data_IF_037140058730
#
_entry.id   IF_037140058730
#
_cell.length_a   1.000
_cell.length_b   1.000
_cell.length_c   1.000
_cell.angle_alpha   90.00
_cell.angle_beta   90.00
_cell.angle_gamma   90.00
#
_symmetry.space_group_name_H-M   'P 1'
#
loop_
_entity.id
_entity.type
_entity.pdbx_description
1 polymer ?
#
# COMPACT_ATOMS: atom_id res chain seq x y z
N UNK A 1 25.49 30.75 24.39
CA UNK A 1 25.62 29.40 23.66
C UNK A 1 23.59 29.56 23.61
N UNK A 2 23.56 29.37 21.96
CA UNK A 2 22.48 29.28 20.82
C UNK A 2 21.95 27.97 21.38
N UNK A 3 21.37 27.21 22.16
CA UNK A 3 20.62 25.80 21.38
C UNK A 3 20.21 25.67 20.00
N UNK A 4 20.66 25.19 19.56
CA UNK A 4 20.31 24.67 18.26
C UNK A 4 19.19 22.91 18.32
N UNK A 5 18.06 23.51 19.63
CA UNK A 5 16.69 23.21 19.50
C UNK A 5 16.05 23.11 18.35
N UNK A 6 15.53 21.70 18.26
CA UNK A 6 14.41 20.82 17.63
C UNK A 6 13.79 21.84 16.01
N UNK A 7 15.19 22.24 15.04
CA UNK A 7 14.32 21.94 13.66
C UNK A 7 14.33 20.52 13.18
N UNK A 8 14.90 19.36 13.50
CA UNK A 8 14.69 18.24 13.24
C UNK A 8 13.86 17.30 13.65
N UNK A 9 12.86 17.70 14.45
CA UNK A 9 11.44 17.22 15.18
C UNK A 9 10.46 18.15 14.52
N UNK A 10 10.39 19.30 14.19
CA UNK A 10 9.53 20.14 13.31
C UNK A 10 9.80 19.29 11.86
N UNK A 11 11.03 19.17 11.17
CA UNK A 11 11.41 18.84 9.81
C UNK A 11 10.20 17.29 9.47
N UNK A 12 10.66 16.54 10.54
CA UNK A 12 10.15 15.44 10.69
C UNK A 12 8.23 15.58 10.82
N UNK A 13 8.04 16.23 11.70
CA UNK A 13 6.43 16.56 11.90
C UNK A 13 5.38 16.95 10.27
N UNK A 14 6.56 17.75 10.09
CA UNK A 14 6.01 18.30 8.21
C UNK A 14 6.08 17.48 7.82
N UNK A 15 7.45 16.30 7.41
CA UNK A 15 7.44 15.45 6.42
C UNK A 15 6.22 14.90 6.57
N UNK A 16 5.56 14.27 7.98
CA UNK A 16 4.49 13.33 8.34
C UNK A 16 3.41 13.83 7.43
N UNK A 17 2.79 15.62 8.27
CA UNK A 17 1.62 16.22 7.47
C UNK A 17 1.91 16.01 5.80
N UNK A 18 2.81 16.57 5.44
CA UNK A 18 2.85 16.69 3.92
C UNK A 18 2.39 15.14 3.60
N UNK A 19 3.41 13.98 3.43
CA UNK A 19 2.81 12.88 3.00
C UNK A 19 1.47 11.82 3.52
N UNK A 20 1.02 12.39 4.44
CA UNK A 20 -0.39 12.25 5.06
C UNK A 20 -1.53 13.21 4.06
N UNK A 21 -1.44 14.71 3.72
CA UNK A 21 -2.10 15.00 2.65
C UNK A 21 -1.82 14.88 1.19
N UNK A 22 -1.08 14.00 0.95
CA UNK A 22 -0.69 13.82 -0.65
C UNK A 22 -1.43 12.12 -0.50
N UNK A 23 -1.89 11.55 0.23
CA UNK A 23 -2.63 10.28 0.47
C UNK A 23 -4.45 11.27 0.48
N UNK A 24 -4.50 11.68 1.21
CA UNK A 24 -5.84 12.52 1.33
C UNK A 24 -6.50 12.98 0.02
N UNK A 25 -5.49 13.61 -0.72
CA UNK A 25 -5.57 14.12 -1.69
C UNK A 25 -6.21 13.29 -3.07
N UNK A 26 -4.86 12.04 -3.04
CA UNK A 26 -5.11 11.01 -3.74
C UNK A 26 -6.96 10.41 -3.43
N UNK A 27 -6.89 9.90 -2.16
CA UNK A 27 -8.42 9.87 -1.96
C UNK A 27 -9.51 10.79 -2.33
N UNK A 28 -9.05 11.68 -2.33
CA UNK A 28 -10.40 12.86 -2.64
C UNK A 28 -10.65 12.89 -4.23
N UNK A 29 -9.38 12.60 -4.99
CA UNK A 29 -9.42 12.22 -6.30
C UNK A 29 -10.08 10.78 -6.81
N UNK A 30 -10.28 9.98 -5.89
CA UNK A 30 -10.72 8.61 -6.02
C UNK A 30 -11.25 7.95 -5.03
N UNK A 31 -12.80 8.48 -4.99
CA UNK A 31 -13.09 8.66 -3.91
C UNK A 31 -14.08 6.39 -3.76
N UNK A 32 -13.56 5.80 -4.39
CA UNK A 32 -13.97 4.53 -4.16
C UNK A 32 -12.84 3.48 -3.92
N UNK A 33 -11.54 3.93 -3.68
CA UNK A 33 -10.55 3.66 -2.77
C UNK A 33 -10.70 2.95 -1.65
N UNK A 34 -10.84 1.64 -0.96
CA UNK A 34 -11.04 1.39 0.06
C UNK A 34 -9.60 1.51 1.14
N UNK A 35 -9.97 1.97 2.15
CA UNK A 35 -8.67 2.41 3.40
C UNK A 35 -9.44 1.61 4.56
N UNK A 36 -8.58 0.26 5.21
CA UNK A 36 -8.61 -0.04 6.68
C UNK A 36 -7.69 1.22 7.15
N UNK A 37 -5.85 0.71 7.31
CA UNK A 37 -5.37 1.70 8.22
C UNK A 37 -4.15 2.24 7.15
N UNK A 38 -3.72 3.33 7.81
CA UNK A 38 -2.69 4.25 6.89
C UNK A 38 -1.43 3.97 7.89
N UNK A 39 -0.63 3.53 7.47
CA UNK A 39 0.73 4.14 8.57
C UNK A 39 1.52 4.80 7.30
N UNK A 40 1.97 6.38 8.39
CA UNK A 40 2.67 7.45 8.10
C UNK A 40 4.07 7.37 8.39
N UNK A 41 5.30 7.48 7.38
CA UNK A 41 6.54 7.44 8.16
C UNK A 41 7.17 7.98 7.75
N UNK A 42 8.15 9.34 8.42
CA UNK A 42 8.65 10.01 8.15
C UNK A 42 10.35 9.33 8.26
N UNK A 43 11.00 9.84 7.23
CA UNK A 43 12.51 9.37 7.22
C UNK A 43 13.71 10.74 7.60
N UNK A 44 14.83 10.11 8.43
CA UNK A 44 15.79 11.30 8.59
C UNK A 44 16.16 11.31 7.61
N UNK A 45 16.30 10.38 6.44
CA UNK A 45 17.34 11.17 5.06
C UNK A 45 15.96 10.66 4.41
N UNK A 46 15.43 11.35 3.45
CA UNK A 46 15.13 11.73 1.88
C UNK A 46 13.26 12.10 2.74
N UNK A 47 12.34 11.49 1.57
CA UNK A 47 10.93 11.67 1.69
C UNK A 47 10.98 10.53 2.67
N UNK A 48 9.19 10.78 3.19
CA UNK A 48 8.73 10.34 3.89
C UNK A 48 7.77 9.12 3.36
N UNK A 49 7.08 7.94 3.78
CA UNK A 49 6.28 7.23 2.76
C UNK A 49 5.08 7.01 3.92
N UNK A 50 3.89 6.62 3.10
CA UNK A 50 2.49 5.75 3.17
C UNK A 50 3.04 4.47 2.96
N UNK A 51 2.53 3.56 4.04
CA UNK A 51 1.56 2.15 3.99
C UNK A 51 0.15 2.37 4.03
N UNK A 52 -0.14 1.66 3.22
CA UNK A 52 -2.10 1.51 2.93
C UNK A 52 -2.46 0.32 2.95
N UNK A 53 -3.32 -0.16 4.07
CA UNK A 53 -3.50 -1.58 4.26
C UNK A 53 -5.37 -1.35 4.12
N UNK A 54 -5.53 -1.74 2.90
CA UNK A 54 -7.13 -1.90 2.41
C UNK A 54 -7.48 -2.89 3.29
N UNK A 55 -9.16 -2.59 3.96
CA UNK A 55 -9.86 -3.15 5.03
C UNK A 55 -10.03 -4.23 3.66
N UNK A 56 -10.55 -5.23 4.13
CA UNK A 56 -11.41 -6.48 3.50
C UNK A 56 -11.84 -7.45 4.39
N UNK A 57 -12.89 -7.83 4.08
CA UNK A 57 -13.81 -9.29 5.22
C UNK A 57 -13.14 -10.37 4.60
N UNK A 58 -12.54 -10.56 2.67
CA UNK A 58 -11.98 -11.86 2.75
C UNK A 58 -11.21 -11.58 1.98
N UNK A 59 -10.25 -12.64 1.28
CA UNK A 59 -9.01 -12.29 0.17
C UNK A 59 -9.70 -12.29 -0.78
N UNK A 60 -10.78 -12.54 -1.81
CA UNK A 60 -11.50 -12.16 -2.80
C UNK A 60 -11.92 -10.40 -3.03
N UNK A 61 -12.26 -10.02 -1.63
CA UNK A 61 -12.36 -8.64 -1.57
C UNK A 61 -11.31 -7.69 -1.38
N UNK A 62 -10.14 -8.40 -0.58
CA UNK A 62 -8.63 -7.63 -0.65
C UNK A 62 -7.96 -7.43 -1.84
N UNK A 63 -8.18 -8.82 -2.75
CA UNK A 63 -7.60 -9.31 -3.88
C UNK A 63 -8.00 -7.64 -5.07
N UNK A 64 -9.34 -7.62 -4.87
CA UNK A 64 -10.50 -6.44 -5.54
C UNK A 64 -10.03 -4.96 -5.06
N UNK A 65 -9.68 -4.76 -3.96
CA UNK A 65 -9.60 -3.58 -3.65
C UNK A 65 -7.94 -2.97 -3.55
N UNK A 66 -7.17 -3.61 -3.17
CA UNK A 66 -5.50 -3.55 -4.10
C UNK A 66 -5.70 -3.32 -5.55
N UNK A 67 -6.59 -4.25 -6.67
CA UNK A 67 -6.43 -3.69 -7.94
C UNK A 67 -7.45 -2.63 -7.69
N UNK A 68 -8.27 -1.62 -7.68
CA UNK A 68 -8.80 -0.55 -7.61
C UNK A 68 -7.90 0.43 -7.48
N UNK A 69 -6.61 0.51 -6.48
CA UNK A 69 -5.55 1.01 -5.81
C UNK A 69 -4.79 0.96 -7.22
N UNK A 70 -4.42 -0.10 -7.43
CA UNK A 70 -3.54 -0.20 -8.93
C UNK A 70 -3.96 0.55 -10.16
N UNK A 71 -5.13 0.70 -10.67
CA UNK A 71 -6.12 1.27 -11.56
C UNK A 71 -5.64 2.80 -11.28
N UNK A 72 -5.19 3.19 -9.60
CA UNK A 72 -5.23 4.40 -9.81
C UNK A 72 -4.01 4.80 -9.69
N UNK A 73 -2.86 4.01 -10.00
CA UNK A 73 -1.44 3.97 -9.54
C UNK A 73 -0.33 4.09 -11.52
N UNK A 74 0.36 4.69 -10.81
CA UNK A 74 1.16 4.87 -12.43
C UNK A 74 2.13 3.94 -12.08
N UNK A 75 2.59 3.25 -12.59
CA UNK A 75 3.57 1.82 -13.11
C UNK A 75 3.74 1.04 -11.74
N UNK A 76 2.88 0.91 -10.97
CA UNK A 76 3.17 -0.14 -9.27
C UNK A 76 3.72 -1.24 -9.83
N UNK A 77 4.59 -1.64 -9.22
CA UNK A 77 5.10 -2.61 -9.18
C UNK A 77 4.83 -3.82 -7.62
N UNK A 78 3.66 -5.10 -8.46
CA UNK A 78 3.22 -5.87 -7.54
C UNK A 78 4.27 -6.66 -6.84
N UNK A 79 4.02 -7.11 -5.82
CA UNK A 79 4.75 -8.46 -5.27
C UNK A 79 3.53 -9.00 -4.15
N UNK A 80 3.57 -10.46 -4.49
CA UNK A 80 3.09 -10.90 -3.76
C UNK A 80 4.35 -11.57 -2.48
N UNK A 81 4.37 -11.05 -1.31
CA UNK A 81 4.86 -12.03 -0.21
C UNK A 81 4.33 -12.86 0.61
N UNK A 82 5.35 -13.98 0.29
CA UNK A 82 4.72 -15.86 1.02
C UNK A 82 5.57 -15.14 2.38
N UNK A 83 4.47 -15.75 3.48
CA UNK A 83 4.40 -15.91 4.72
C UNK A 83 3.84 -16.65 5.35
N UNK A 84 4.25 -17.74 6.20
CA UNK A 84 3.30 -18.91 6.60
C UNK A 84 2.38 -18.37 7.70
N UNK A 85 2.18 -17.48 8.01
CA UNK A 85 1.55 -16.19 9.04
C UNK A 85 0.42 -15.08 8.73
N UNK A 86 1.18 -14.86 7.55
CA UNK A 86 1.15 -13.56 7.29
C UNK A 86 1.30 -12.48 5.67
N UNK A 87 0.59 -13.86 5.16
CA UNK A 87 1.09 -13.64 3.47
C UNK A 87 0.22 -11.96 3.04
N UNK A 88 0.49 -11.65 1.96
CA UNK A 88 0.29 -10.19 1.96
C UNK A 88 0.60 -9.91 0.50
N UNK A 89 -0.13 -9.18 -0.42
CA UNK A 89 -0.24 -8.51 -1.89
C UNK A 89 0.08 -7.07 -1.14
N UNK A 90 1.10 -6.40 -2.60
CA UNK A 90 1.76 -5.34 -1.87
C UNK A 90 1.73 -4.72 -3.42
N UNK A 91 1.28 -3.52 -3.54
CA UNK A 91 1.52 -2.62 -4.48
C UNK A 91 2.60 -1.23 -4.52
N UNK A 92 3.86 -1.19 -4.88
CA UNK A 92 4.62 -0.19 -4.71
C UNK A 92 4.51 0.68 -5.64
N UNK A 93 4.61 2.11 -5.91
CA UNK A 93 4.51 3.05 -6.46
C UNK A 93 4.89 4.27 -5.84
N UNK A 94 4.81 5.92 -6.43
CA UNK A 94 4.70 7.37 -6.05
C UNK A 94 3.21 7.35 -6.64
N UNK A 95 2.72 8.03 -5.80
CA UNK A 95 1.69 8.91 -6.29
C UNK A 95 2.02 10.14 -6.46
N UNK A 96 1.05 10.78 -7.23
CA UNK A 96 1.24 12.19 -8.25
C UNK A 96 2.32 13.01 -7.79
N UNK A 97 2.01 13.10 -6.52
CA UNK A 97 3.35 14.53 -5.61
C UNK A 97 4.54 13.66 -5.94
N UNK A 98 5.07 12.48 -6.22
CA UNK A 98 6.30 11.87 -5.99
C UNK A 98 6.58 11.27 -4.82
N UNK A 99 5.32 11.37 -3.28
CA UNK A 99 5.33 11.03 -2.63
C UNK A 99 5.26 9.11 -2.44
N UNK A 100 6.63 8.22 -2.39
CA UNK A 100 6.21 7.09 -1.51
C UNK A 100 4.91 6.15 -1.16
N UNK A 101 4.36 5.70 -1.97
CA UNK A 101 3.50 4.51 -1.11
C UNK A 101 3.04 3.21 -1.47
N UNK A 102 3.39 1.60 -0.81
CA UNK A 102 2.75 1.16 -0.63
C UNK A 102 1.05 0.50 -0.38
N UNK A 103 1.00 -0.10 -1.51
CA UNK A 103 -1.01 -0.64 -0.85
C UNK A 103 -0.78 -2.12 -0.39
N UNK A 104 -1.04 -2.61 0.57
CA UNK A 104 -1.38 -3.41 0.62
C UNK A 104 -2.62 -4.37 1.48
N UNK A 105 -2.45 -5.61 0.70
CA UNK A 105 -3.76 -6.57 0.90
C UNK A 105 -3.39 -7.62 1.81
N UNK A 106 -3.90 -7.76 3.03
CA UNK A 106 -3.79 -9.11 3.38
C UNK A 106 -4.28 -10.59 3.09
N UNK A 107 -3.43 -11.38 2.84
CA UNK A 107 -4.25 -12.89 1.96
C UNK A 107 -4.23 -13.58 3.09
N UNK A 108 -5.30 -14.76 2.65
CA UNK A 108 -5.21 -15.82 3.79
C UNK A 108 -4.09 -17.02 3.42
N UNK A 109 -3.68 -17.48 4.76
CA UNK A 109 -2.58 -18.30 4.27
C UNK A 109 -2.97 -19.64 3.84
N UNK A 110 -4.18 -20.15 3.89
CA UNK A 110 -5.23 -21.51 3.47
C UNK A 110 -4.96 -21.34 1.89
N UNK A 111 -5.42 -20.40 1.46
CA UNK A 111 -5.76 -20.32 0.06
C UNK A 111 -4.24 -19.59 -1.16
N UNK A 112 -3.35 -19.96 -0.48
CA UNK A 112 -2.23 -19.39 -1.24
C UNK A 112 -1.91 -20.89 -2.24
N UNK A 113 -2.67 -21.64 -2.73
CA UNK A 113 -2.58 -22.81 -3.17
C UNK A 113 -1.30 -23.41 -3.90
N UNK A 114 -0.15 -24.04 -4.20
CA UNK A 114 1.10 -23.65 -4.87
C UNK A 114 1.99 -22.46 -4.53
N UNK A 115 1.86 -21.52 -3.83
CA UNK A 115 2.60 -20.82 -3.64
C UNK A 115 3.28 -21.08 -2.36
N UNK A 116 4.80 -20.71 -2.54
CA UNK A 116 6.22 -21.16 -1.32
C UNK A 116 6.87 -19.86 -1.66
N UNK A 117 7.14 -19.26 -2.56
CA UNK A 117 8.34 -18.22 -2.28
C UNK A 117 7.15 -16.63 -2.78
N UNK A 118 8.56 -15.84 -2.53
CA UNK A 118 7.90 -14.37 -2.90
C UNK A 118 7.54 -14.69 -4.73
N UNK A 119 6.25 -13.48 -5.04
CA UNK A 119 6.16 -13.56 -6.39
C UNK A 119 6.21 -12.31 -6.82
N UNK A 120 6.12 -11.41 -8.05
CA UNK A 120 6.20 -10.36 -8.23
C UNK A 120 5.80 -10.18 -10.25
N UNK A 121 5.68 -8.79 -10.14
CA UNK A 121 5.22 -8.57 -11.59
C UNK A 121 3.76 -9.01 -12.13
N UNK A 122 3.90 -9.13 -13.29
CA UNK A 122 2.67 -9.52 -14.12
C UNK A 122 1.58 -11.40 -13.52
N UNK A 123 2.70 -12.00 -13.16
CA UNK A 123 1.83 -13.20 -12.69
C UNK A 123 1.05 -12.94 -11.31
N UNK A 124 1.63 -11.68 -10.47
CA UNK A 124 1.15 -11.06 -9.40
C UNK A 124 -0.41 -11.17 -9.36
N UNK A 125 -0.29 -9.88 -10.87
CA UNK A 125 -1.57 -9.58 -11.32
C UNK A 125 -2.50 -9.76 -11.89
N UNK A 126 -2.02 -11.00 -12.54
CA UNK A 126 -2.66 -12.23 -13.42
C UNK A 126 -3.44 -12.85 -11.93
N UNK A 127 -2.82 -13.32 -10.80
CA UNK A 127 -3.24 -14.22 -9.45
C UNK A 127 -4.32 -13.14 -9.03
N UNK A 128 -4.09 -11.99 -9.29
CA UNK A 128 -4.78 -11.06 -7.96
C UNK A 128 -6.28 -10.82 -8.47
N UNK A 129 -6.32 -10.78 -10.21
CA UNK A 129 -7.64 -10.78 -11.22
C UNK A 129 -8.49 -11.91 -11.00
N UNK A 130 -7.85 -13.25 -10.36
CA UNK A 130 -8.43 -14.17 -10.47
C UNK A 130 -9.25 -14.22 -9.56
N UNK A 131 -8.51 -14.16 -8.26
CA UNK A 131 -9.28 -14.20 -6.98
C UNK A 131 -10.20 -13.03 -6.97
N UNK A 132 -9.86 -12.04 -7.36
CA UNK A 132 -10.57 -11.03 -7.15
C UNK A 132 -11.98 -11.31 -7.78
N UNK A 133 -12.60 -11.91 -9.18
CA UNK A 133 -13.11 -12.49 -9.87
C UNK A 133 -14.21 -12.94 -8.82
N UNK A 134 -14.09 -14.23 -7.91
CA UNK A 134 -14.78 -14.79 -6.93
C UNK A 134 -15.56 -13.92 -5.88
N UNK A 135 -15.36 -12.63 -6.22
CA UNK A 135 -16.10 -11.98 -4.96
C UNK A 135 -17.41 -11.24 -5.68
N UNK A 136 -17.51 -11.14 -6.71
CA UNK A 136 -19.40 -11.24 -7.53
C UNK A 136 -20.07 -12.39 -8.05
N UNK A 137 -19.26 -13.91 -7.26
CA UNK A 137 -19.82 -15.20 -7.69
C UNK A 137 -20.64 -15.73 -5.84
#
# INVERSE_FOLDING_TARGET
>A
MTATLDNTGTVLWGQIDHVASSVREHLDRHPHLSVGTLGVYSANLGQGRVEVYVSAPDQPQACARLLAWVDTLDHATLVLRYCDDNPQARAYTHLADGTPVTVIAPLDPTELHGITADRTGDWVLHWLRMHASEATA
#
